data_IF_605011845605
#
_entry.id   IF_605011845605
#
_cell.length_a   1.000
_cell.length_b   1.000
_cell.length_c   1.000
_cell.angle_alpha   90.00
_cell.angle_beta   90.00
_cell.angle_gamma   90.00
#
_symmetry.space_group_name_H-M   'P 1'
#
loop_
_entity.id
_entity.type
_entity.pdbx_description
1 polymer ?
#
# COMPACT_ATOMS: atom_id res chain seq x y z
N UNK A 1 -13.24 -1.19 16.58
CA UNK A 1 -12.84 -0.95 16.98
C UNK A 1 -11.82 0.55 16.53
N UNK A 2 -11.94 1.62 17.26
CA UNK A 2 -11.12 2.33 16.82
C UNK A 2 -9.56 2.56 15.85
N UNK A 3 -8.94 2.03 16.61
CA UNK A 3 -7.67 2.29 16.15
C UNK A 3 -7.77 1.39 14.57
N UNK A 4 -8.47 0.21 14.16
CA UNK A 4 -8.16 -0.46 12.92
C UNK A 4 -8.90 0.77 11.99
N UNK A 5 -9.75 1.30 12.73
CA UNK A 5 -10.79 2.15 11.88
C UNK A 5 -9.99 3.49 11.16
N UNK A 6 -9.16 3.82 12.28
CA UNK A 6 -8.21 4.85 11.64
C UNK A 6 -7.05 4.77 11.02
N UNK A 7 -6.42 3.12 10.96
CA UNK A 7 -5.51 3.08 10.16
C UNK A 7 -6.25 2.26 9.07
N UNK A 8 -7.24 1.67 8.65
CA UNK A 8 -8.28 1.16 7.73
C UNK A 8 -8.00 2.67 6.69
N UNK A 9 -8.58 3.96 7.68
CA UNK A 9 -8.96 4.98 6.71
C UNK A 9 -7.78 5.88 6.17
N UNK A 10 -6.80 5.18 6.83
CA UNK A 10 -5.35 6.06 6.41
C UNK A 10 -5.03 5.62 5.13
N UNK A 11 -4.46 3.88 5.17
CA UNK A 11 -4.37 3.26 3.95
C UNK A 11 -5.55 3.28 2.83
N UNK A 12 -6.39 3.41 3.41
CA UNK A 12 -7.46 4.06 1.93
C UNK A 12 -7.67 5.27 1.37
N UNK A 13 -6.86 6.20 2.37
CA UNK A 13 -6.34 7.50 1.79
C UNK A 13 -5.54 7.34 0.86
N UNK A 14 -4.49 7.23 1.27
CA UNK A 14 -3.28 6.70 0.37
C UNK A 14 -3.16 6.10 -0.86
N UNK A 15 -4.51 5.06 -0.69
CA UNK A 15 -4.40 4.33 -1.98
C UNK A 15 -5.29 5.15 -2.87
N UNK A 16 -6.44 6.14 -2.32
CA UNK A 16 -6.98 6.79 -3.65
C UNK A 16 -6.37 7.89 -3.92
N UNK A 17 -5.48 8.11 -3.53
CA UNK A 17 -4.48 9.59 -3.62
C UNK A 17 -3.43 8.97 -4.61
N UNK A 18 -3.14 7.80 -4.49
CA UNK A 18 -2.29 7.36 -5.98
C UNK A 18 -2.63 7.37 -7.33
N UNK A 19 -4.05 6.61 -6.93
CA UNK A 19 -4.80 6.59 -8.25
C UNK A 19 -5.13 7.69 -9.00
N UNK A 20 -5.31 8.85 -7.70
CA UNK A 20 -5.33 9.87 -8.39
C UNK A 20 -4.58 10.91 -9.02
N UNK A 21 -3.14 10.10 -8.46
CA UNK A 21 -1.92 11.44 -9.33
C UNK A 21 -1.30 10.46 -10.27
N UNK A 22 -1.92 8.84 -10.56
CA UNK A 22 -1.29 8.20 -11.03
C UNK A 22 -2.61 8.52 -12.57
N UNK A 23 -3.69 8.74 -12.54
CA UNK A 23 -5.02 9.08 -13.18
C UNK A 23 -4.40 10.22 -13.94
N UNK A 24 -4.37 11.20 -13.09
CA UNK A 24 -4.14 12.91 -13.91
C UNK A 24 -2.20 12.36 -14.72
N UNK A 25 -1.24 12.05 -14.30
CA UNK A 25 -0.17 11.79 -14.77
C UNK A 25 -0.18 10.79 -16.16
N UNK A 26 -1.21 10.15 -16.59
CA UNK A 26 -1.79 8.98 -17.41
C UNK A 26 -2.52 10.18 -18.42
N UNK A 27 -3.48 10.92 -17.80
CA UNK A 27 -4.39 11.82 -18.95
C UNK A 27 -2.98 13.06 -19.37
N UNK A 28 -2.17 13.87 -18.66
CA UNK A 28 -1.35 14.37 -19.03
C UNK A 28 -0.14 13.98 -19.86
N UNK A 29 0.16 12.78 -19.49
CA UNK A 29 0.68 11.68 -21.09
C UNK A 29 0.19 12.18 -22.08
N UNK A 30 -1.42 11.42 -22.23
CA UNK A 30 -1.75 10.82 -23.59
C UNK A 30 -2.02 12.44 -24.01
N UNK A 31 -2.15 13.43 -23.67
CA UNK A 31 -2.62 14.81 -24.22
C UNK A 31 -1.15 15.26 -24.53
N UNK A 32 0.07 14.72 -23.90
CA UNK A 32 1.50 15.07 -24.92
C UNK A 32 1.96 14.32 -25.87
N UNK A 33 1.22 13.02 -25.91
CA UNK A 33 1.33 12.20 -27.20
C UNK A 33 0.42 13.22 -28.82
N UNK A 34 -0.68 13.34 -28.09
CA UNK A 34 -2.05 14.01 -28.92
C UNK A 34 -1.12 14.92 -29.23
N UNK A 35 -0.66 15.97 -28.82
CA UNK A 35 -0.35 17.37 -29.24
C UNK A 35 1.14 17.20 -29.96
N UNK A 36 1.42 15.48 -29.89
CA UNK A 36 3.10 15.54 -30.67
C UNK A 36 2.37 14.97 -31.94
N UNK A 37 1.18 14.65 -31.93
CA UNK A 37 0.89 13.51 -33.00
C UNK A 37 0.26 14.70 -34.17
N UNK A 38 -0.37 16.08 -33.37
CA UNK A 38 -0.95 16.94 -34.20
C UNK A 38 -0.16 18.05 -35.01
N UNK A 39 0.90 18.36 -34.10
CA UNK A 39 1.95 19.01 -34.62
C UNK A 39 2.99 18.37 -35.89
N UNK A 40 2.27 17.54 -36.32
CA UNK A 40 2.69 16.84 -37.63
C UNK A 40 4.14 16.49 -37.62
N UNK A 41 5.49 15.82 -36.13
CA UNK A 41 6.31 16.06 -36.43
C UNK A 41 6.47 14.45 -36.98
N UNK A 42 6.54 13.70 -38.21
CA UNK A 42 6.89 12.58 -38.06
C UNK A 42 8.11 11.57 -38.04
N UNK A 43 9.30 12.78 -37.56
CA UNK A 43 10.40 12.35 -37.70
C UNK A 43 10.67 12.25 -35.97
N UNK A 44 10.06 12.44 -35.11
CA UNK A 44 10.52 12.89 -34.16
C UNK A 44 9.90 11.53 -32.89
N UNK A 45 9.89 10.12 -33.72
CA UNK A 45 9.69 8.97 -33.01
C UNK A 45 10.17 8.89 -31.26
N UNK A 46 11.04 9.46 -30.79
CA UNK A 46 12.00 9.14 -29.55
C UNK A 46 11.62 9.68 -28.77
N UNK A 47 10.44 10.82 -28.90
CA UNK A 47 9.62 11.92 -27.74
C UNK A 47 8.67 10.79 -27.63
N UNK A 48 7.74 10.32 -28.76
CA UNK A 48 6.39 9.16 -28.22
C UNK A 48 6.94 8.39 -27.29
N UNK A 49 8.53 7.36 -27.95
CA UNK A 49 8.69 6.30 -27.56
C UNK A 49 8.27 6.37 -26.24
N UNK A 50 9.24 7.61 -25.41
CA UNK A 50 9.44 7.64 -24.05
C UNK A 50 7.92 7.96 -23.06
N UNK A 51 7.08 8.73 -24.16
CA UNK A 51 5.93 9.01 -23.50
C UNK A 51 5.09 7.61 -23.13
N UNK A 52 4.83 6.71 -24.24
CA UNK A 52 4.32 5.48 -24.38
C UNK A 52 5.05 4.28 -22.85
N UNK A 53 6.56 4.61 -22.82
CA UNK A 53 6.86 4.18 -21.69
C UNK A 53 6.77 4.21 -20.52
N UNK A 54 6.30 5.79 -20.45
CA UNK A 54 5.82 6.60 -18.94
C UNK A 54 4.61 5.72 -18.70
N UNK A 55 3.79 5.97 -20.09
CA UNK A 55 2.24 5.75 -20.06
C UNK A 55 2.30 4.00 -19.16
N UNK A 56 2.70 3.41 -19.85
CA UNK A 56 2.98 2.13 -19.38
C UNK A 56 3.01 2.23 -17.91
N UNK A 57 4.05 2.39 -17.32
CA UNK A 57 4.55 2.48 -16.52
C UNK A 57 3.42 2.98 -15.51
N UNK A 58 2.95 3.80 -15.36
CA UNK A 58 1.85 4.44 -14.58
C UNK A 58 0.70 3.94 -14.37
N UNK A 59 0.29 2.94 -16.01
CA UNK A 59 -0.63 2.05 -16.19
C UNK A 59 -0.82 0.99 -15.46
N UNK A 60 0.59 0.35 -14.88
CA UNK A 60 0.99 -0.75 -14.14
C UNK A 60 0.68 -0.17 -12.65
N UNK A 61 1.74 1.27 -12.34
CA UNK A 61 1.04 1.81 -10.75
C UNK A 61 -0.39 1.55 -10.70
N UNK A 62 -0.68 2.13 -11.59
CA UNK A 62 -2.02 2.70 -11.34
C UNK A 62 -3.29 1.62 -11.11
N UNK A 63 -2.58 0.24 -11.38
CA UNK A 63 -3.12 -1.23 -11.54
C UNK A 63 -3.11 -1.67 -10.41
N UNK A 64 -1.64 -1.53 -9.26
CA UNK A 64 -1.20 -1.84 -8.65
C UNK A 64 -1.88 -0.89 -7.43
N UNK A 65 -1.83 0.19 -7.31
CA UNK A 65 -2.56 1.32 -6.56
C UNK A 65 -4.23 0.85 -6.18
N UNK A 66 -5.12 0.25 -7.44
CA UNK A 66 -6.28 -0.31 -7.63
C UNK A 66 -6.47 -1.76 -6.34
N UNK A 67 -5.63 -2.60 -7.28
CA UNK A 67 -5.56 -3.56 -5.98
C UNK A 67 -5.07 -3.73 -4.33
N UNK A 68 -4.56 -2.81 -4.11
CA UNK A 68 -4.27 -1.93 -2.75
C UNK A 68 -6.05 -1.65 -2.47
N UNK A 69 -6.62 -0.67 -3.04
CA UNK A 69 -7.82 -0.28 -2.74
C UNK A 69 -9.15 -1.29 -2.50
N UNK A 70 -8.34 -2.59 -3.18
CA UNK A 70 -9.77 -3.55 -3.21
C UNK A 70 -9.37 -4.41 -2.29
N UNK A 71 -8.14 -4.65 -1.71
CA UNK A 71 -7.42 -5.45 -0.91
C UNK A 71 -8.05 -4.82 1.06
N UNK A 72 -8.07 -3.60 1.00
CA UNK A 72 -8.40 -2.50 1.55
C UNK A 72 -10.11 -2.44 2.19
N UNK A 73 -10.56 -2.41 1.05
CA UNK A 73 -12.24 -2.58 0.97
C UNK A 73 -13.21 -4.09 1.70
N UNK A 74 -11.64 -5.07 1.58
CA UNK A 74 -12.49 -6.16 1.98
C UNK A 74 -11.88 -6.20 3.44
N UNK A 75 -11.12 -5.54 3.80
CA UNK A 75 -10.93 -5.72 5.76
C UNK A 75 -12.35 -5.06 6.21
N UNK A 76 -12.33 -5.62 7.31
CA UNK A 76 -13.60 -5.50 8.36
C UNK A 76 -12.79 -4.78 9.95
N UNK A 77 -12.92 -4.03 9.87
CA UNK A 77 -12.20 -3.05 11.14
C UNK A 77 -13.26 -3.68 12.30
N UNK A 78 -14.12 -3.89 11.94
CA UNK A 78 -14.75 -4.73 13.73
C UNK A 78 -14.46 -6.12 14.01
N UNK A 79 -13.79 -6.79 12.82
CA UNK A 79 -13.39 -8.21 13.44
C UNK A 79 -12.43 -8.42 14.35
N UNK A 80 -12.37 -9.13 15.04
CA UNK A 80 -11.54 -9.73 15.98
C UNK A 80 -10.56 -11.17 15.56
N UNK A 81 -9.96 -11.04 15.96
CA UNK A 81 -8.84 -12.46 15.82
C UNK A 81 -7.95 -12.73 16.94
N UNK A 82 -7.56 -13.56 16.98
CA UNK A 82 -6.88 -13.93 18.43
C UNK A 82 -5.40 -13.99 17.00
N UNK A 83 -5.40 -14.85 16.31
CA UNK A 83 -3.88 -14.41 15.40
C UNK A 83 -3.84 -13.68 14.55
N UNK A 84 -2.63 -13.23 14.22
CA UNK A 84 -2.19 -12.32 12.75
C UNK A 84 -2.86 -12.47 11.76
N UNK A 85 -3.74 -11.99 11.29
CA UNK A 85 -4.31 -11.83 9.97
C UNK A 85 -4.19 -10.66 9.25
N UNK A 86 -5.03 -10.60 7.56
CA UNK A 86 -5.00 -9.36 7.26
C UNK A 86 -6.29 -8.52 7.75
N UNK A 87 -5.87 -7.20 8.11
CA UNK A 87 -6.54 -6.34 8.80
C UNK A 87 -6.66 -6.30 9.76
N UNK A 88 -5.38 -7.71 10.81
CA UNK A 88 -4.96 -7.10 12.19
C UNK A 88 -4.10 -5.60 12.25
N UNK A 89 -3.84 -5.49 13.45
CA UNK A 89 -3.29 -4.57 14.24
C UNK A 89 -2.14 -5.02 15.36
N UNK A 90 -0.45 -4.97 14.84
CA UNK A 90 -0.07 -5.68 15.97
C UNK A 90 1.04 -4.99 16.26
N UNK A 91 0.61 -4.92 18.00
CA UNK A 91 1.75 -3.88 18.93
C UNK A 91 2.16 -5.53 18.84
N UNK A 92 3.94 -4.90 18.97
CA UNK A 92 5.30 -5.64 19.56
C UNK A 92 6.12 -4.76 20.00
N UNK A 93 7.32 -5.44 20.85
CA UNK A 93 8.01 -5.12 21.86
C UNK A 93 9.43 -4.01 20.85
N UNK A 94 9.23 -3.65 19.58
CA UNK A 94 9.47 -2.75 19.07
C UNK A 94 8.78 -2.10 18.13
N UNK A 95 7.91 -2.60 17.07
CA UNK A 95 7.65 -1.79 16.11
C UNK A 95 5.90 -1.52 16.34
N UNK A 96 4.58 -1.42 15.80
CA UNK A 96 3.90 -1.96 15.68
C UNK A 96 3.33 -1.76 14.11
N UNK A 97 2.51 -2.74 13.71
CA UNK A 97 2.39 -2.97 12.34
C UNK A 97 0.74 -3.31 12.28
N UNK A 98 -0.12 -2.61 11.14
CA UNK A 98 -0.86 -2.87 10.29
C UNK A 98 -1.05 -3.66 9.41
N UNK A 99 -1.52 -5.17 9.26
CA UNK A 99 -1.13 -6.29 8.35
C UNK A 99 -2.10 -5.55 6.80
N UNK A 100 -2.00 -4.96 5.93
CA UNK A 100 -2.62 -4.56 5.14
C UNK A 100 -2.03 -4.26 3.43
N UNK A 101 -1.69 -3.57 3.41
CA UNK A 101 -1.39 -2.67 2.38
C UNK A 101 0.19 -2.04 2.56
N UNK A 102 1.29 -2.31 1.72
CA UNK A 102 2.53 -1.50 1.99
C UNK A 102 2.25 0.56 1.27
N UNK A 103 1.59 0.82 2.65
CA UNK A 103 1.15 2.43 2.94
C UNK A 103 2.14 3.01 3.77
N UNK A 104 3.64 2.45 4.12
CA UNK A 104 4.17 3.03 5.08
C UNK A 104 4.04 3.47 6.43
N UNK A 105 4.93 4.06 6.80
CA UNK A 105 4.43 4.54 8.04
C UNK A 105 2.93 5.80 8.48
N UNK A 106 1.98 4.86 9.82
CA UNK A 106 0.98 5.51 9.89
C UNK A 106 0.99 6.50 11.17
N UNK A 107 0.90 7.40 11.26
CA UNK A 107 0.74 7.96 12.71
C UNK A 107 -0.90 8.36 13.07
N UNK A 108 -1.31 7.61 14.35
CA UNK A 108 -2.80 8.00 14.72
C UNK A 108 -2.81 8.20 15.97
N UNK A 109 -3.49 8.41 16.98
CA UNK A 109 -3.54 9.01 18.44
C UNK A 109 -2.88 7.95 18.93
N UNK A 110 -3.11 6.52 18.90
CA UNK A 110 -2.36 5.53 20.02
C UNK A 110 -1.30 5.35 20.05
N UNK A 111 -0.51 5.81 18.40
CA UNK A 111 0.93 5.76 18.39
C UNK A 111 1.25 5.71 16.46
N UNK A 112 2.34 5.32 16.19
CA UNK A 112 2.79 5.25 15.10
C UNK A 112 2.80 3.39 14.37
N UNK A 113 2.20 3.05 13.24
CA UNK A 113 2.36 1.99 13.17
C UNK A 113 2.86 1.69 11.79
N UNK A 114 2.83 0.56 11.22
CA UNK A 114 3.52 0.41 9.77
C UNK A 114 2.25 -0.49 9.12
N UNK A 115 2.34 0.65 7.77
CA UNK A 115 1.10 -0.82 7.19
C UNK A 115 2.06 -2.05 6.03
N UNK A 116 1.81 -2.72 6.00
CA UNK A 116 2.54 -3.62 5.69
C UNK A 116 1.83 -4.71 4.93
N UNK A 117 1.97 -5.64 3.78
CA UNK A 117 1.30 -6.32 2.99
C UNK A 117 1.26 -7.71 3.45
N UNK A 118 0.88 -8.26 3.78
CA UNK A 118 0.81 -9.97 4.46
C UNK A 118 2.11 -10.93 3.17
N UNK A 119 1.82 -9.86 2.55
CA UNK A 119 3.28 -11.06 1.42
C UNK A 119 4.29 -10.55 1.61
N UNK A 120 4.15 -9.27 2.19
CA UNK A 120 6.32 -8.99 2.57
C UNK A 120 6.60 -9.69 3.31
N UNK A 121 7.75 -9.70 3.45
CA UNK A 121 8.90 -11.03 4.52
C UNK A 121 8.38 -11.04 5.75
N UNK A 122 8.38 -9.39 6.23
CA UNK A 122 8.07 -9.80 7.85
C UNK A 122 6.05 -9.67 8.10
N UNK A 123 5.47 -9.28 6.76
CA UNK A 123 4.00 -9.54 7.41
C UNK A 123 3.76 -11.65 7.20
N UNK A 124 4.50 -11.82 6.20
CA UNK A 124 4.44 -13.61 6.06
C UNK A 124 5.21 -14.61 7.54
N UNK A 125 5.66 -13.09 8.31
CA UNK A 125 6.33 -13.84 9.65
C UNK A 125 5.48 -13.77 10.73
N UNK A 126 4.81 -12.94 10.49
CA UNK A 126 3.36 -12.33 11.67
C UNK A 126 2.03 -13.06 11.61
N UNK A 127 1.92 -13.36 9.86
CA UNK A 127 0.70 -13.85 9.83
C UNK A 127 0.72 -15.24 10.45
N UNK A 128 -0.40 -15.77 11.75
CA UNK A 128 -0.80 -16.72 11.92
C UNK A 128 -0.61 -16.54 13.57
N UNK A 129 0.60 -15.78 13.59
CA UNK A 129 0.85 -15.35 14.86
C UNK A 129 -0.07 -15.25 16.18
N UNK A 130 0.20 -14.88 17.45
CA UNK A 130 -0.47 -14.89 18.65
C UNK A 130 0.47 -13.90 19.56
N UNK A 131 -0.68 -13.48 20.34
CA UNK A 131 0.24 -12.65 21.54
C UNK A 131 1.02 -13.23 22.05
N UNK A 132 2.25 -13.07 22.74
CA UNK A 132 3.69 -13.70 23.05
C UNK A 132 4.47 -14.44 22.24
N UNK A 133 4.08 -14.91 21.09
CA UNK A 133 4.79 -15.20 19.91
C UNK A 133 6.01 -14.52 19.69
N UNK A 134 7.31 -14.99 19.63
CA UNK A 134 8.83 -13.97 19.48
C UNK A 134 9.12 -14.69 17.98
N UNK A 135 9.72 -13.11 17.38
CA UNK A 135 9.80 -13.15 15.90
C UNK A 135 11.27 -12.71 15.86
N UNK A 136 11.74 -13.53 15.09
CA UNK A 136 13.19 -12.66 14.30
C UNK A 136 13.18 -12.16 13.08
N UNK A 137 13.86 -11.03 12.81
CA UNK A 137 13.69 -11.11 11.50
C UNK A 137 14.98 -10.13 11.22
N UNK A 138 15.49 -10.36 10.07
CA UNK A 138 17.38 -9.88 10.30
C UNK A 138 18.00 -10.23 11.33
N UNK A 139 17.99 -10.74 12.05
CA UNK A 139 18.51 -11.14 13.37
C UNK A 139 18.20 -10.01 14.35
N UNK A 140 16.83 -8.91 14.37
CA UNK A 140 16.44 -8.67 15.68
C UNK A 140 15.16 -9.60 15.92
N UNK A 141 14.90 -9.54 17.31
CA UNK A 141 14.11 -10.55 18.03
C UNK A 141 12.86 -9.05 18.54
N UNK A 142 11.68 -9.83 18.10
CA UNK A 142 10.78 -9.04 19.17
C UNK A 142 9.58 -9.91 19.35
N UNK A 143 8.70 -9.54 20.26
CA UNK A 143 7.58 -10.52 20.86
C UNK A 143 6.32 -9.65 20.31
N UNK A 144 5.37 -10.40 20.54
CA UNK A 144 3.80 -10.05 19.83
C UNK A 144 3.05 -9.41 21.10
N UNK A 145 2.60 -8.40 21.75
CA UNK A 145 2.35 -7.72 22.82
C UNK A 145 0.77 -7.76 22.45
N UNK A 146 0.27 -7.69 21.83
CA UNK A 146 -0.91 -7.96 21.14
C UNK A 146 -1.46 -8.01 19.83
N UNK A 147 -2.23 -8.06 19.71
CA UNK A 147 -3.22 -8.27 18.15
C UNK A 147 -4.89 -8.32 18.34
N UNK A 148 -5.22 -7.02 17.85
CA UNK A 148 -6.43 -6.01 17.72
C UNK A 148 -7.14 -6.50 16.18
#
# INVERSE_FOLDING_TARGET
MKIKQELLQACIDYANKRIFNYKTEIETIKESIESNDKAGDDDDDSGNGKLFNDLEKNSQHLGDANKMLEILKNISPNSVSDKVIVGSAVKTTTNNFFISVSAGKIDIEDGSYFAISHLSPIGMLLMGKSQGDAIEFNGNKFTIKEVI
#
